data_IF_586148207888
#
_entry.id   IF_586148207888
#
_cell.length_a   1.000
_cell.length_b   1.000
_cell.length_c   1.000
_cell.angle_alpha   90.00
_cell.angle_beta   90.00
_cell.angle_gamma   90.00
#
_symmetry.space_group_name_H-M   'P 1'
#
loop_
_entity.id
_entity.type
_entity.pdbx_description
1 polymer ?
#
# COMPACT_ATOMS: atom_id res chain seq x y z
N UNK A 1 33.48 -47.10 54.74
CA UNK A 1 33.22 -47.82 53.52
C UNK A 1 32.01 -47.84 53.40
N UNK A 2 31.04 -47.47 52.26
CA UNK A 2 29.58 -47.52 51.92
C UNK A 2 29.68 -47.77 50.36
N UNK A 3 29.81 -48.94 49.47
CA UNK A 3 30.15 -49.24 48.27
C UNK A 3 28.33 -48.70 47.86
N UNK A 4 28.13 -47.69 46.87
CA UNK A 4 27.34 -47.92 46.16
C UNK A 4 26.58 -48.88 45.32
N UNK A 5 24.86 -49.33 45.60
CA UNK A 5 24.59 -50.50 44.85
C UNK A 5 23.69 -49.67 43.85
N UNK A 6 24.45 -50.38 42.94
CA UNK A 6 23.98 -49.95 41.05
C UNK A 6 22.72 -51.14 40.82
N UNK A 7 21.53 -50.42 41.11
CA UNK A 7 20.43 -51.49 40.84
C UNK A 7 20.31 -51.63 39.16
N UNK A 8 20.76 -52.96 39.22
CA UNK A 8 20.55 -53.28 37.73
C UNK A 8 19.14 -53.23 37.49
N UNK A 9 18.64 -52.05 36.55
CA UNK A 9 17.47 -52.18 35.94
C UNK A 9 16.89 -53.80 34.73
N UNK A 10 15.72 -53.98 35.25
CA UNK A 10 15.09 -55.13 34.80
C UNK A 10 14.92 -55.19 33.57
N UNK A 11 15.40 -56.00 32.30
CA UNK A 11 15.41 -56.28 31.36
C UNK A 11 13.70 -55.73 30.22
N UNK A 12 12.75 -55.65 31.60
CA UNK A 12 11.26 -55.17 31.36
C UNK A 12 11.44 -53.96 31.15
N UNK A 13 12.07 -53.48 32.41
CA UNK A 13 12.02 -51.76 32.21
C UNK A 13 12.45 -50.91 31.31
N UNK A 14 13.86 -51.91 30.40
CA UNK A 14 14.64 -51.01 29.49
C UNK A 14 13.63 -51.33 28.17
N UNK A 15 12.95 -52.50 28.28
CA UNK A 15 12.21 -52.52 27.07
C UNK A 15 10.67 -51.73 26.72
N UNK A 16 10.27 -51.35 28.22
CA UNK A 16 9.28 -50.29 28.35
C UNK A 16 9.66 -48.72 27.77
N UNK A 17 11.28 -48.51 28.00
CA UNK A 17 11.94 -47.36 27.87
C UNK A 17 11.96 -46.84 26.56
N UNK A 18 12.12 -47.96 25.53
CA UNK A 18 12.96 -47.92 24.40
C UNK A 18 11.42 -47.17 23.64
N UNK A 19 10.18 -47.80 23.38
CA UNK A 19 9.18 -47.21 22.41
C UNK A 19 9.14 -45.51 22.72
N UNK A 20 9.39 -45.25 23.96
CA UNK A 20 9.12 -43.64 24.89
C UNK A 20 10.09 -43.00 24.42
N UNK A 21 11.40 -43.55 23.99
CA UNK A 21 12.28 -42.84 23.63
C UNK A 21 12.30 -42.76 22.26
N UNK A 22 12.11 -43.69 21.70
CA UNK A 22 11.54 -43.71 20.16
C UNK A 22 10.30 -42.60 19.83
N UNK A 23 9.23 -42.62 20.22
CA UNK A 23 8.27 -41.46 20.24
C UNK A 23 8.81 -40.26 20.15
N UNK A 24 9.71 -39.74 21.69
CA UNK A 24 10.41 -38.73 21.41
C UNK A 24 11.12 -38.53 20.70
N UNK A 25 11.85 -39.36 20.03
CA UNK A 25 12.72 -38.72 19.26
C UNK A 25 12.32 -38.70 17.94
N UNK A 26 11.04 -38.92 17.88
CA UNK A 26 10.40 -38.78 16.16
C UNK A 26 9.37 -37.71 16.70
N UNK A 27 9.14 -37.23 17.75
CA UNK A 27 8.51 -35.86 18.13
C UNK A 27 9.38 -34.73 18.45
N UNK A 28 10.72 -34.75 18.81
CA UNK A 28 11.64 -34.12 18.44
C UNK A 28 12.32 -33.67 16.82
N UNK A 29 12.70 -34.66 16.18
CA UNK A 29 12.71 -34.72 15.02
C UNK A 29 11.12 -34.30 14.34
N UNK A 30 10.37 -34.62 13.71
CA UNK A 30 8.87 -33.20 13.67
C UNK A 30 8.67 -32.22 13.92
N UNK A 31 9.42 -31.88 15.24
CA UNK A 31 9.58 -30.37 15.79
C UNK A 31 10.76 -29.64 15.29
N UNK A 32 11.18 -30.67 14.74
CA UNK A 32 12.91 -30.17 13.95
C UNK A 32 13.08 -29.77 13.20
N UNK A 33 12.21 -30.45 12.16
CA UNK A 33 11.94 -30.98 10.92
C UNK A 33 11.36 -29.54 10.34
N UNK A 34 12.72 -28.78 9.37
CA UNK A 34 12.02 -26.87 8.92
C UNK A 34 10.97 -27.30 8.10
N UNK A 35 9.61 -26.66 8.75
CA UNK A 35 8.53 -26.88 8.21
C UNK A 35 8.48 -26.40 6.27
N UNK A 36 8.35 -26.77 5.69
CA UNK A 36 8.48 -26.03 4.17
C UNK A 36 7.55 -25.37 4.04
N UNK A 37 7.43 -24.15 3.48
CA UNK A 37 6.85 -23.28 2.80
C UNK A 37 5.36 -23.47 2.08
N UNK A 38 4.39 -23.28 2.17
CA UNK A 38 3.69 -23.54 1.43
C UNK A 38 3.90 -22.93 -0.33
N UNK A 39 4.13 -24.01 -0.85
CA UNK A 39 4.01 -23.46 -1.95
C UNK A 39 2.55 -23.08 -3.26
N UNK A 40 3.09 -22.06 -4.10
CA UNK A 40 1.61 -21.72 -4.87
C UNK A 40 1.02 -23.10 -5.48
N UNK A 41 -0.27 -22.86 -5.60
CA UNK A 41 -0.61 -24.35 -6.28
C UNK A 41 -0.49 -24.27 -7.44
N UNK A 42 0.08 -23.97 -8.48
CA UNK A 42 0.79 -24.48 -10.00
C UNK A 42 1.85 -23.06 -10.02
N UNK A 43 2.16 -23.63 -11.32
CA UNK A 43 3.31 -22.43 -11.68
C UNK A 43 2.93 -21.29 -12.20
N UNK A 44 1.75 -21.35 -12.43
CA UNK A 44 0.94 -20.31 -13.65
C UNK A 44 0.18 -19.33 -11.94
N UNK A 45 0.19 -19.63 -11.29
CA UNK A 45 -0.25 -19.01 -9.95
C UNK A 45 0.32 -17.11 -9.40
N UNK A 46 -0.24 -16.42 -10.03
CA UNK A 46 0.23 -14.91 -9.57
C UNK A 46 1.44 -14.62 -10.66
N UNK A 47 1.31 -14.99 -11.96
CA UNK A 47 1.89 -14.29 -12.93
C UNK A 47 1.47 -12.86 -13.66
N UNK A 48 2.06 -12.23 -14.01
CA UNK A 48 2.16 -11.12 -14.38
C UNK A 48 2.85 -10.74 -15.66
N UNK A 49 2.36 -10.05 -16.24
CA UNK A 49 2.96 -9.46 -17.42
C UNK A 49 3.66 -8.20 -17.43
N UNK A 50 4.63 -8.00 -18.14
CA UNK A 50 5.53 -6.40 -17.97
C UNK A 50 4.83 -5.98 -18.81
N UNK A 51 4.99 -4.30 -18.68
CA UNK A 51 4.11 -2.92 -19.05
C UNK A 51 4.99 -3.34 -20.26
N UNK A 52 3.69 -2.47 -20.91
CA UNK A 52 3.76 -2.29 -23.04
C UNK A 52 3.29 -0.92 -22.98
N UNK A 53 3.94 0.05 -24.12
CA UNK A 53 3.15 1.03 -24.30
C UNK A 53 1.69 1.60 -25.01
N UNK A 54 0.94 0.39 -24.73
CA UNK A 54 -0.27 -0.26 -24.98
C UNK A 54 -1.30 -0.95 -23.65
N UNK A 55 -0.36 -0.78 -22.25
CA UNK A 55 -0.70 -1.59 -20.88
C UNK A 55 -1.35 -0.22 -20.57
N UNK A 56 -2.98 -1.27 -19.84
CA UNK A 56 -3.40 -0.13 -19.27
C UNK A 56 -3.11 0.52 -17.71
N UNK A 57 -3.31 1.69 -17.71
CA UNK A 57 -2.61 1.94 -16.54
C UNK A 57 -3.56 2.74 -15.75
N UNK A 58 -3.39 3.03 -14.39
CA UNK A 58 -4.09 3.48 -13.06
C UNK A 58 -3.51 4.48 -12.37
N UNK A 59 -4.09 5.55 -12.24
CA UNK A 59 -3.36 6.46 -10.86
C UNK A 59 -5.04 7.00 -10.19
N UNK A 60 -4.50 6.20 -8.64
CA UNK A 60 -5.79 6.01 -7.87
C UNK A 60 -5.58 7.01 -6.59
N UNK A 61 -6.60 7.57 -6.08
CA UNK A 61 -6.44 8.12 -4.92
C UNK A 61 -7.98 7.43 -4.15
N UNK A 62 -8.08 7.40 -2.50
CA UNK A 62 -8.60 7.00 -1.65
C UNK A 62 -9.70 8.05 -0.92
N UNK A 63 -11.22 7.91 -0.71
CA UNK A 63 -11.81 8.95 -0.05
C UNK A 63 -12.70 8.23 0.85
N UNK A 64 -12.10 8.42 1.80
CA UNK A 64 -12.98 7.35 2.96
C UNK A 64 -14.06 8.53 3.56
N UNK A 65 -15.51 7.83 4.14
CA UNK A 65 -16.38 8.38 4.66
C UNK A 65 -16.38 9.53 5.93
N UNK A 66 -15.03 8.79 6.69
CA UNK A 66 -14.58 9.56 7.80
C UNK A 66 -15.31 8.89 8.84
N UNK A 67 -15.08 9.10 10.29
CA UNK A 67 -15.39 8.62 11.74
C UNK A 67 -16.70 8.43 12.03
N UNK A 68 -17.51 9.52 11.18
CA UNK A 68 -19.21 9.17 11.15
C UNK A 68 -19.65 9.28 9.56
N UNK A 69 -20.52 8.70 9.35
CA UNK A 69 -21.16 8.67 7.91
C UNK A 69 -21.73 9.96 7.98
N UNK A 70 -21.42 10.42 6.84
CA UNK A 70 -22.03 12.17 6.45
C UNK A 70 -23.60 11.79 6.77
N UNK A 71 -24.08 12.91 7.64
CA UNK A 71 -25.50 12.86 7.86
C UNK A 71 -26.34 13.61 6.70
N UNK A 72 -25.66 14.41 5.18
CA UNK A 72 -25.71 14.50 4.20
C UNK A 72 -24.98 14.86 3.52
N UNK A 73 -25.23 14.54 2.18
CA UNK A 73 -24.21 15.32 1.12
C UNK A 73 -23.54 16.87 1.56
N UNK A 74 -24.89 17.33 2.00
CA UNK A 74 -24.29 19.13 2.11
C UNK A 74 -23.45 19.18 3.69
N UNK A 75 -23.57 18.16 4.42
CA UNK A 75 -22.98 17.66 5.52
C UNK A 75 -21.23 17.66 5.22
N UNK A 76 -21.02 16.56 3.93
CA UNK A 76 -19.91 15.79 3.26
C UNK A 76 -18.93 17.17 2.35
N UNK A 77 -19.56 17.75 1.74
CA UNK A 77 -19.18 19.04 1.26
C UNK A 77 -17.94 20.05 2.17
N UNK A 78 -18.19 19.81 3.46
CA UNK A 78 -16.95 20.90 3.86
C UNK A 78 -15.84 19.89 4.23
N UNK A 79 -15.63 18.40 3.96
CA UNK A 79 -14.83 17.60 4.35
C UNK A 79 -13.44 17.72 3.21
N UNK A 80 -12.30 18.42 3.95
CA UNK A 80 -11.59 18.48 3.57
C UNK A 80 -10.45 17.65 2.56
N UNK A 81 -10.49 16.44 3.00
CA UNK A 81 -10.38 15.31 2.05
C UNK A 81 -11.23 15.01 0.70
N UNK A 82 -12.66 15.52 0.64
CA UNK A 82 -13.13 15.56 -0.24
C UNK A 82 -12.39 16.82 -1.54
N UNK A 83 -12.02 18.33 -0.83
CA UNK A 83 -11.20 18.98 -1.40
C UNK A 83 -10.27 18.93 -1.82
N UNK A 84 -9.32 17.95 -0.92
CA UNK A 84 -8.17 17.54 -1.67
C UNK A 84 -8.15 16.45 -2.56
N UNK A 85 -9.20 15.51 -2.57
CA UNK A 85 -9.33 14.60 -3.65
C UNK A 85 -9.70 15.31 -4.91
N UNK A 86 -10.80 16.37 -4.97
CA UNK A 86 -10.78 16.96 -6.21
C UNK A 86 -9.46 17.87 -6.60
N UNK A 87 -8.78 18.37 -5.88
CA UNK A 87 -7.94 19.09 -5.92
C UNK A 87 -6.50 18.32 -6.89
N UNK A 88 -6.86 17.04 -6.24
CA UNK A 88 -5.51 16.25 -6.80
C UNK A 88 -6.35 15.76 -8.00
N UNK A 89 -7.56 15.14 -8.01
CA UNK A 89 -7.90 15.50 -9.93
C UNK A 89 -7.59 16.51 -10.88
N UNK A 90 -8.10 17.39 -10.19
CA UNK A 90 -7.68 18.56 -10.89
C UNK A 90 -6.35 18.92 -11.28
N UNK A 91 -4.92 18.67 -10.52
CA UNK A 91 -4.14 18.63 -10.72
C UNK A 91 -3.37 17.88 -12.08
N UNK A 92 -4.43 16.25 -11.80
CA UNK A 92 -3.84 15.16 -12.59
C UNK A 92 -4.55 15.27 -13.82
N UNK A 93 -6.04 15.94 -14.39
CA UNK A 93 -6.62 15.73 -15.27
C UNK A 93 -6.65 17.07 -16.10
N UNK A 94 -6.40 18.30 -14.87
CA UNK A 94 -6.69 19.89 -15.82
C UNK A 94 -5.44 20.65 -15.60
N UNK A 95 -4.86 20.53 -14.78
CA UNK A 95 -3.79 21.14 -13.78
C UNK A 95 -2.39 22.00 -15.30
N UNK A 96 -2.34 22.79 -15.37
CA UNK A 96 -1.51 23.37 -16.70
C UNK A 96 0.20 22.39 -16.86
N UNK A 97 0.54 22.45 -15.45
CA UNK A 97 2.03 21.83 -15.51
C UNK A 97 1.70 20.37 -14.48
N UNK A 98 0.85 20.12 -14.22
CA UNK A 98 0.67 19.02 -13.80
C UNK A 98 0.06 17.69 -14.26
N UNK A 99 -0.79 18.30 -15.80
CA UNK A 99 -1.82 17.01 -16.01
C UNK A 99 -1.09 16.25 -17.12
N UNK A 100 -1.92 14.85 -16.13
CA UNK A 100 -1.45 13.88 -17.20
C UNK A 100 -1.26 14.43 -18.51
N UNK A 101 0.07 13.89 -19.91
CA UNK A 101 0.00 13.79 -21.15
C UNK A 101 -1.04 13.08 -22.06
N UNK A 102 -1.40 14.10 -22.80
CA UNK A 102 -2.66 13.66 -23.97
C UNK A 102 -2.27 12.33 -24.61
N UNK A 103 -0.78 12.22 -25.18
CA UNK A 103 0.07 11.16 -25.84
C UNK A 103 -0.67 9.14 -24.45
N UNK A 104 -0.59 9.75 -23.36
CA UNK A 104 -0.57 8.56 -22.17
C UNK A 104 -2.23 8.78 -22.04
N UNK A 105 -3.03 7.81 -22.98
CA UNK A 105 -4.48 7.85 -23.40
C UNK A 105 -4.81 6.55 -22.87
N UNK A 106 -3.86 5.50 -22.00
CA UNK A 106 -4.15 4.52 -21.69
C UNK A 106 -4.25 4.76 -19.92
N UNK A 107 -3.86 5.48 -19.90
CA UNK A 107 -4.01 6.13 -17.57
C UNK A 107 -5.27 6.62 -17.66
N UNK A 108 -5.91 5.49 -17.09
CA UNK A 108 -7.15 5.92 -16.19
C UNK A 108 -6.56 6.91 -14.51
N UNK A 109 -7.63 8.14 -14.24
CA UNK A 109 -7.77 8.23 -12.86
C UNK A 109 -8.72 8.00 -12.14
N UNK A 110 -8.53 6.98 -11.29
CA UNK A 110 -9.43 6.47 -10.30
C UNK A 110 -9.33 7.00 -8.78
N UNK A 111 -10.73 6.91 -8.12
CA UNK A 111 -10.93 7.71 -7.19
C UNK A 111 -11.78 6.28 -6.70
N UNK A 112 -10.74 5.58 -5.78
CA UNK A 112 -12.09 4.61 -4.64
C UNK A 112 -12.21 5.40 -3.74
N UNK A 113 -13.58 5.07 -3.55
CA UNK A 113 -14.62 5.05 -2.29
C UNK A 113 -14.92 4.14 -1.29
N UNK A 114 -14.90 4.59 -0.17
CA UNK A 114 -15.22 4.00 0.96
C UNK A 114 -17.01 4.15 0.76
N UNK A 115 -18.06 2.99 1.38
CA UNK A 115 -18.92 2.96 1.33
C UNK A 115 -20.07 4.12 1.29
N UNK A 116 -19.65 4.50 2.98
CA UNK A 116 -20.46 6.03 3.34
C UNK A 116 -19.83 7.01 2.62
N UNK A 117 -19.39 7.08 1.14
CA UNK A 117 -18.91 8.40 0.86
C UNK A 117 -20.88 8.91 -0.32
N UNK A 118 -21.44 9.74 0.09
CA UNK A 118 -22.68 10.00 -0.28
C UNK A 118 -22.58 9.57 -2.18
N UNK A 119 -23.64 9.16 -2.19
CA UNK A 119 -23.74 8.98 -4.02
C UNK A 119 -23.50 10.35 -4.60
N UNK A 120 -24.04 11.34 -4.29
CA UNK A 120 -23.93 12.49 -4.98
C UNK A 120 -22.58 13.24 -5.21
N UNK A 121 -21.88 12.79 -4.04
CA UNK A 121 -20.26 12.86 -3.99
C UNK A 121 -19.32 12.15 -5.13
N UNK A 122 -20.10 10.92 -5.24
CA UNK A 122 -19.02 9.63 -6.03
C UNK A 122 -20.00 10.65 -7.46
N UNK A 123 -21.37 10.70 -7.90
CA UNK A 123 -21.48 11.46 -9.16
C UNK A 123 -21.28 12.56 -9.50
N UNK A 124 -20.14 13.71 -8.67
CA UNK A 124 -19.68 14.52 -8.98
C UNK A 124 -18.21 14.41 -9.33
N UNK A 125 -17.28 13.67 -9.06
CA UNK A 125 -16.04 12.86 -9.17
C UNK A 125 -15.99 12.72 -10.41
N UNK A 126 -17.31 11.66 -10.75
CA UNK A 126 -17.43 10.61 -12.37
C UNK A 126 -17.03 12.64 -13.03
N UNK A 127 -17.86 13.24 -12.85
CA UNK A 127 -18.35 14.16 -13.95
C UNK A 127 -17.29 14.71 -13.67
N UNK A 128 -16.34 15.18 -12.89
CA UNK A 128 -15.23 15.46 -12.87
C UNK A 128 -13.75 15.06 -13.30
N UNK A 129 -13.94 13.69 -13.96
CA UNK A 129 -13.54 12.97 -14.57
C UNK A 129 -13.37 11.76 -14.68
N UNK A 130 -13.12 11.12 -13.05
CA UNK A 130 -12.62 10.19 -11.98
C UNK A 130 -13.64 8.94 -12.96
N UNK A 131 -12.77 7.85 -12.39
CA UNK A 131 -13.60 6.43 -12.64
C UNK A 131 -13.56 6.25 -11.26
N UNK A 132 -14.52 6.15 -10.97
CA UNK A 132 -14.98 6.00 -9.20
C UNK A 132 -15.13 4.45 -9.16
N UNK A 133 -14.54 3.97 -8.32
CA UNK A 133 -14.59 2.65 -7.71
C UNK A 133 -15.12 2.27 -6.60
N UNK A 134 -15.96 1.62 -6.05
CA UNK A 134 -16.58 1.89 -4.73
C UNK A 134 -16.29 0.41 -4.14
N UNK A 135 -15.14 0.62 -3.18
CA UNK A 135 -14.85 0.12 -2.34
C UNK A 135 -15.47 -0.96 -1.38
N UNK A 136 -15.82 -2.35 -1.81
CA UNK A 136 -16.34 -3.28 -0.90
C UNK A 136 -15.80 -3.49 0.51
N UNK A 137 -16.34 -3.56 1.56
CA UNK A 137 -16.27 -3.64 2.57
C UNK A 137 -15.21 -5.18 3.03
N UNK A 138 -13.95 -4.66 3.84
CA UNK A 138 -12.73 -6.04 4.39
C UNK A 138 -12.96 -5.62 5.77
N UNK A 139 -13.72 -7.15 6.06
CA UNK A 139 -13.69 -7.56 7.30
C UNK A 139 -12.71 -7.99 8.05
N UNK A 140 -12.10 -6.66 8.91
CA UNK A 140 -10.77 -7.18 10.29
C UNK A 140 -11.02 -8.11 11.28
N UNK A 141 -9.90 -8.64 11.32
CA UNK A 141 -9.62 -9.36 12.39
C UNK A 141 -9.84 -8.69 13.79
N UNK A 142 -10.37 -9.25 14.60
CA UNK A 142 -10.68 -8.63 15.60
C UNK A 142 -9.43 -8.32 17.04
N UNK A 143 -8.01 -8.28 16.00
CA UNK A 143 -6.57 -7.61 16.87
C UNK A 143 -6.29 -6.74 15.90
N UNK A 144 -6.60 -6.69 14.90
CA UNK A 144 -6.57 -5.13 13.91
C UNK A 144 -7.35 -4.03 14.06
N UNK A 145 -6.65 -3.68 15.79
CA UNK A 145 -7.52 -2.40 16.17
C UNK A 145 -6.17 -1.67 16.31
N UNK A 146 -6.86 -0.12 15.85
CA UNK A 146 -6.07 1.16 16.26
C UNK A 146 -7.20 1.45 16.84
N UNK A 147 -6.54 2.60 17.93
CA UNK A 147 -7.67 3.51 19.00
C UNK A 147 -8.32 4.59 18.32
N UNK A 148 -8.76 4.44 16.81
CA UNK A 148 -8.75 5.58 15.85
C UNK A 148 -10.20 4.97 14.66
N UNK A 149 -11.21 5.27 15.03
CA UNK A 149 -12.05 3.71 14.14
C UNK A 149 -12.41 4.29 13.02
N UNK A 150 -12.14 5.12 12.26
CA UNK A 150 -12.38 5.48 10.73
C UNK A 150 -10.70 4.92 10.28
N UNK A 151 -9.88 4.76 10.54
CA UNK A 151 -8.79 3.75 10.15
C UNK A 151 -8.81 2.72 9.27
N UNK A 152 -10.04 1.90 9.99
CA UNK A 152 -10.32 0.65 9.53
C UNK A 152 -10.52 0.85 7.77
N UNK A 153 -11.13 2.16 7.01
CA UNK A 153 -11.30 2.26 5.67
C UNK A 153 -10.14 2.07 4.80
N UNK A 154 -8.34 2.26 6.02
CA UNK A 154 -7.71 2.30 4.94
C UNK A 154 -7.05 1.11 4.48
N UNK A 155 -7.63 -0.07 5.07
CA UNK A 155 -7.53 -1.15 4.41
C UNK A 155 -8.23 -1.33 3.10
N UNK A 156 -9.40 -0.53 3.03
CA UNK A 156 -10.09 -0.47 1.44
C UNK A 156 -8.74 -0.12 0.24
N UNK A 157 -7.80 0.61 0.77
CA UNK A 157 -7.03 0.65 -0.44
C UNK A 157 -6.31 -0.60 -1.05
N UNK A 158 -6.81 -2.01 -0.24
CA UNK A 158 -6.25 -2.78 -0.93
C UNK A 158 -7.55 -3.87 -1.92
N UNK A 159 -8.68 -3.00 -1.85
CA UNK A 159 -9.01 -3.31 -3.21
C UNK A 159 -9.00 -3.02 -4.40
N UNK A 160 -7.59 -1.64 -4.77
CA UNK A 160 -6.91 -1.70 -6.00
C UNK A 160 -6.32 -2.35 -6.38
N UNK A 161 -5.83 -3.45 -5.97
CA UNK A 161 -5.09 -4.86 -6.55
C UNK A 161 -6.28 -5.74 -7.03
N UNK A 162 -7.35 -5.68 -6.97
CA UNK A 162 -8.56 -6.32 -7.51
C UNK A 162 -9.08 -5.54 -8.69
N UNK A 163 -8.31 -4.85 -9.15
CA UNK A 163 -8.19 -4.33 -10.45
C UNK A 163 -7.40 -4.28 -11.51
N UNK A 164 -8.04 -5.95 -12.04
CA UNK A 164 -6.85 -6.72 -12.63
C UNK A 164 -7.03 -6.24 -14.23
N UNK A 165 -7.81 -5.09 -14.65
CA UNK A 165 -7.78 -4.53 -16.08
C UNK A 165 -6.90 -3.64 -16.04
N UNK A 166 -5.94 -3.22 -15.13
CA UNK A 166 -4.82 -2.50 -15.18
C UNK A 166 -3.45 -3.56 -15.16
N UNK A 167 -2.81 -3.49 -16.02
CA UNK A 167 -1.31 -3.86 -15.60
C UNK A 167 -0.67 -2.52 -14.67
N UNK A 168 -0.62 -2.33 -14.14
CA UNK A 168 0.10 -1.41 -13.27
C UNK A 168 -0.80 -0.01 -12.95
N UNK A 169 -0.75 -0.02 -11.17
CA UNK A 169 -1.63 1.47 -10.82
C UNK A 169 -0.73 1.72 -9.47
N UNK A 170 -0.68 3.07 -9.88
CA UNK A 170 -0.04 3.84 -8.68
C UNK A 170 -1.09 4.72 -8.03
N UNK A 171 -0.62 4.53 -6.57
CA UNK A 171 -1.61 4.81 -5.37
C UNK A 171 -0.94 6.29 -5.31
N UNK A 172 -1.88 7.40 -4.95
CA UNK A 172 -1.57 8.32 -4.44
C UNK A 172 -2.12 8.87 -3.51
N UNK A 173 -1.92 9.27 -2.07
CA UNK A 173 -2.97 9.73 -0.60
C UNK A 173 -3.89 11.47 -1.42
N UNK A 174 -4.70 11.43 -1.11
CA UNK A 174 -5.37 12.75 -1.22
C UNK A 174 -4.80 14.19 -0.87
N UNK A 175 -4.10 14.12 0.14
CA UNK A 175 -3.35 15.23 1.10
C UNK A 175 -1.89 14.76 -0.21
N UNK A 176 -1.75 15.11 -1.10
CA UNK A 176 -0.87 15.06 -2.42
C UNK A 176 -0.81 16.82 -3.03
N UNK A 177 0.23 17.29 -3.06
CA UNK A 177 0.78 18.40 -3.82
C UNK A 177 1.13 17.86 -5.33
N UNK A 178 0.93 18.10 -6.39
CA UNK A 178 2.00 17.53 -7.32
C UNK A 178 2.68 19.17 -8.06
N UNK A 179 3.76 19.20 -8.19
CA UNK A 179 4.97 20.01 -9.08
C UNK A 179 5.25 19.67 -10.06
N UNK A 180 4.83 18.57 -10.92
CA UNK A 180 4.70 18.48 -12.48
C UNK A 180 4.43 17.34 -12.62
N UNK A 181 4.16 16.99 -14.27
CA UNK A 181 3.19 15.68 -14.36
C UNK A 181 3.71 14.28 -14.02
N UNK A 182 3.11 13.11 -13.44
CA UNK A 182 3.56 12.25 -12.84
C UNK A 182 3.32 10.72 -13.41
N UNK A 183 3.26 10.92 -15.08
CA UNK A 183 2.77 10.08 -15.68
C UNK A 183 3.77 9.39 -16.57
N UNK A 184 5.19 10.03 -16.72
CA UNK A 184 6.14 9.49 -16.60
C UNK A 184 7.14 8.29 -15.51
N UNK A 185 6.35 8.24 -14.49
CA UNK A 185 6.53 7.12 -13.17
C UNK A 185 6.76 5.57 -14.03
N UNK A 186 5.97 5.50 -14.79
CA UNK A 186 5.24 4.13 -15.84
C UNK A 186 6.73 3.49 -16.32
N UNK A 187 6.83 4.06 -17.02
CA UNK A 187 8.55 3.86 -17.69
C UNK A 187 9.46 3.88 -16.70
N UNK A 188 9.84 4.12 -15.33
CA UNK A 188 10.40 3.37 -14.47
C UNK A 188 11.00 2.11 -15.11
N UNK A 189 12.32 1.47 -14.76
CA UNK A 189 12.61 0.46 -14.80
C UNK A 189 11.62 -0.45 -13.77
N UNK A 190 12.26 -0.06 -12.46
CA UNK A 190 11.08 -0.88 -11.13
C UNK A 190 9.67 -1.17 -11.30
N UNK A 191 9.53 -0.42 -12.05
CA UNK A 191 7.48 -0.26 -12.33
C UNK A 191 7.49 -1.38 -13.56
N UNK A 192 8.32 -1.31 -14.91
CA UNK A 192 8.00 -2.01 -15.65
C UNK A 192 7.63 -3.40 -15.56
N UNK A 193 8.88 -4.03 -15.26
CA UNK A 193 8.71 -5.43 -14.73
C UNK A 193 8.31 -6.06 -13.45
N UNK A 194 7.94 -7.43 -13.68
CA UNK A 194 7.37 -8.15 -12.14
C UNK A 194 8.93 -8.48 -11.58
N UNK A 195 8.85 -9.08 -10.89
CA UNK A 195 10.00 -9.30 -10.17
C UNK A 195 9.38 -10.90 -9.46
N UNK A 196 10.06 -12.09 -9.47
CA UNK A 196 9.82 -13.14 -9.08
C UNK A 196 10.08 -13.36 -7.28
N UNK A 197 8.85 -14.35 -6.66
CA UNK A 197 8.90 -14.02 -5.40
C UNK A 197 10.08 -15.18 -5.15
N UNK A 198 10.54 -14.73 -3.71
CA UNK A 198 11.38 -15.74 -3.33
C UNK A 198 10.82 -16.39 -2.13
N UNK A 199 10.78 -17.47 -2.42
CA UNK A 199 9.94 -18.54 -1.74
C UNK A 199 10.59 -19.19 -0.68
N UNK A 200 11.59 -19.12 -0.64
CA UNK A 200 12.36 -19.16 0.59
C UNK A 200 12.49 -18.77 1.88
N UNK A 201 12.37 -17.44 1.45
CA UNK A 201 11.95 -15.98 2.50
C UNK A 201 10.20 -16.56 3.28
N UNK A 202 9.81 -17.18 2.65
CA UNK A 202 7.77 -17.32 2.85
C UNK A 202 8.04 -18.06 4.30
N UNK A 203 6.99 -17.74 4.90
CA UNK A 203 6.40 -18.08 6.16
C UNK A 203 5.19 -19.58 5.49
N UNK A 204 5.43 -20.49 6.68
CA UNK A 204 5.28 -22.30 5.95
C UNK A 204 3.65 -21.71 5.59
N UNK A 205 2.83 -20.80 6.06
CA UNK A 205 1.15 -20.36 6.54
C UNK A 205 0.81 -19.86 5.04
N UNK A 206 1.86 -19.10 4.44
CA UNK A 206 1.56 -18.00 3.53
C UNK A 206 1.97 -18.48 2.09
N UNK A 207 0.75 -18.88 0.81
CA UNK A 207 0.87 -19.35 0.28
C UNK A 207 0.89 -17.78 -0.74
N UNK A 208 1.93 -17.33 -1.33
CA UNK A 208 2.18 -16.20 -2.18
C UNK A 208 2.01 -16.13 -3.59
N UNK A 209 2.16 -15.12 -4.57
CA UNK A 209 1.80 -15.30 -6.10
C UNK A 209 3.29 -15.41 -6.66
N UNK A 210 3.60 -16.48 -7.59
CA UNK A 210 4.72 -16.81 -8.09
C UNK A 210 5.67 -15.34 -8.73
N UNK A 211 4.51 -14.14 -8.99
CA UNK A 211 5.78 -12.82 -9.09
C UNK A 211 4.71 -11.83 -9.19
N UNK A 212 5.38 -10.87 -8.04
CA UNK A 212 4.75 -9.58 -8.21
C UNK A 212 5.13 -8.10 -8.61
N UNK A 213 4.30 -7.15 -8.36
CA UNK A 213 5.16 -5.65 -8.76
C UNK A 213 4.56 -4.88 -7.74
N UNK A 214 5.84 -4.42 -6.92
CA UNK A 214 5.33 -3.61 -5.78
C UNK A 214 6.79 -2.73 -5.81
N UNK A 215 6.10 -1.14 -5.64
CA UNK A 215 7.69 -0.29 -5.69
C UNK A 215 6.95 1.24 -4.62
N UNK A 216 7.84 1.62 -4.10
CA UNK A 216 7.34 2.69 -2.87
C UNK A 216 8.55 3.54 -2.76
N UNK A 217 8.04 4.55 -2.11
CA UNK A 217 9.29 5.09 -1.92
C UNK A 217 9.45 5.35 -0.16
N UNK A 218 10.81 4.98 0.37
CA UNK A 218 10.97 5.56 1.84
C UNK A 218 10.68 6.43 2.52
N UNK A 219 9.84 6.54 3.58
CA UNK A 219 9.35 7.27 4.52
C UNK A 219 10.63 8.01 4.97
N UNK A 220 10.57 9.24 5.02
CA UNK A 220 11.29 10.68 5.31
C UNK A 220 11.20 10.73 7.02
N UNK A 221 10.15 9.85 7.30
CA UNK A 221 10.19 10.39 8.61
C UNK A 221 11.33 9.46 9.51
N UNK A 222 11.88 8.49 8.98
CA UNK A 222 12.93 7.65 10.20
C UNK A 222 14.36 8.43 8.88
N UNK A 223 14.28 9.34 8.17
CA UNK A 223 15.77 9.92 8.10
C UNK A 223 15.73 11.38 8.23
N UNK A 224 15.45 12.33 9.09
CA UNK A 224 15.20 13.47 9.78
C UNK A 224 13.53 14.20 9.37
N UNK A 225 12.78 13.73 9.41
CA UNK A 225 11.15 14.23 8.32
C UNK A 225 11.97 15.19 7.38
N UNK A 226 11.25 16.67 7.82
CA UNK A 226 11.56 17.82 6.95
C UNK A 226 13.30 18.51 6.71
N UNK A 227 13.86 17.98 7.97
CA UNK A 227 15.37 18.43 7.85
C UNK A 227 16.27 16.93 7.19
N UNK A 228 15.40 16.11 6.11
CA UNK A 228 16.51 15.44 5.81
C UNK A 228 17.32 15.21 4.62
N UNK A 229 18.22 14.48 4.35
CA UNK A 229 19.25 14.79 3.69
C UNK A 229 18.52 14.68 2.30
N UNK A 230 19.27 15.49 1.49
CA UNK A 230 19.02 15.29 -0.23
C UNK A 230 20.01 15.18 -1.31
N UNK A 231 19.68 13.74 -2.13
CA UNK A 231 18.49 13.44 -2.11
C UNK A 231 18.12 12.38 -0.49
N UNK A 232 17.43 11.88 -0.34
CA UNK A 232 16.89 11.32 0.63
C UNK A 232 17.22 10.27 0.47
N UNK A 233 17.88 9.21 1.83
CA UNK A 233 18.16 7.72 1.98
C UNK A 233 17.53 6.92 1.76
N UNK A 234 17.50 5.71 1.73
CA UNK A 234 16.90 4.92 1.53
C UNK A 234 16.54 3.96 3.11
N UNK A 235 15.40 3.63 3.14
CA UNK A 235 14.91 3.03 4.58
C UNK A 235 14.36 1.62 4.32
N UNK A 236 14.37 1.21 5.89
CA UNK A 236 13.61 -0.26 5.44
C UNK A 236 11.84 -0.14 6.33
N UNK A 237 11.47 1.47 6.25
CA UNK A 237 10.15 1.75 5.98
C UNK A 237 9.39 2.30 4.63
N UNK A 238 8.69 2.23 4.06
CA UNK A 238 7.97 3.13 2.81
C UNK A 238 6.77 3.63 3.54
N UNK A 239 6.76 5.13 3.01
CA UNK A 239 5.24 5.31 3.16
C UNK A 239 3.96 4.87 2.40
N UNK A 240 2.94 4.64 2.61
CA UNK A 240 1.56 3.50 2.29
C UNK A 240 0.97 4.75 1.45
N UNK A 241 1.11 6.29 1.61
CA UNK A 241 0.55 6.95 0.43
C UNK A 241 1.11 6.94 -0.60
N UNK A 242 2.24 6.69 -0.98
CA UNK A 242 2.99 6.39 -2.33
C UNK A 242 3.51 5.30 -2.89
N UNK A 243 2.51 4.69 -3.86
CA UNK A 243 3.28 3.13 -3.89
C UNK A 243 2.54 2.84 -5.44
N UNK A 244 3.37 1.78 -6.05
CA UNK A 244 3.20 1.48 -7.60
C UNK A 244 2.98 -0.17 -7.27
N UNK A 245 2.10 -0.62 -7.43
CA UNK A 245 1.43 -2.09 -7.74
C UNK A 245 0.55 -2.64 -9.08
N UNK A 246 1.56 -4.02 -9.32
CA UNK A 246 0.52 -5.05 -10.53
C UNK A 246 -0.60 -5.25 -9.71
N UNK A 247 -1.71 -4.87 -9.73
CA UNK A 247 -3.27 -5.72 -9.86
C UNK A 247 -3.07 -7.05 -9.77
N UNK A 248 -3.19 -8.00 -8.45
CA UNK A 248 -3.58 -9.46 -8.44
C UNK A 248 -3.94 -10.21 -7.61
N UNK A 249 -5.44 -10.58 -7.94
CA UNK A 249 -6.22 -11.48 -7.07
C UNK A 249 -5.51 -11.92 -5.81
N UNK A 250 -4.11 -12.65 -6.35
CA UNK A 250 -3.27 -13.95 -5.71
C UNK A 250 -2.60 -12.73 -4.58
N UNK A 251 -2.06 -12.07 -5.04
CA UNK A 251 -1.68 -11.22 -3.67
C UNK A 251 -2.74 -10.33 -3.21
N UNK A 252 -3.56 -9.55 -3.51
CA UNK A 252 -4.68 -9.40 -2.35
C UNK A 252 -5.19 -10.70 -1.80
N UNK A 253 -5.48 -11.88 -2.19
CA UNK A 253 -5.72 -13.28 -1.24
C UNK A 253 -4.87 -13.11 -0.19
N UNK A 254 -3.03 -12.68 -0.56
CA UNK A 254 -2.34 -13.17 0.05
C UNK A 254 -1.93 -12.11 1.12
N UNK A 255 -2.06 -10.63 1.14
CA UNK A 255 -2.72 -9.53 2.20
C UNK A 255 -4.02 -10.08 2.80
N UNK A 256 -5.01 -10.56 2.47
CA UNK A 256 -5.77 -10.95 3.64
C UNK A 256 -5.60 -12.39 4.67
N UNK A 257 -4.82 -12.93 3.88
CA UNK A 257 -4.43 -14.15 4.64
C UNK A 257 -3.69 -13.75 5.98
N UNK A 258 -2.26 -12.99 5.43
CA UNK A 258 -1.65 -12.13 6.77
C UNK A 258 -2.41 -11.69 7.86
N UNK A 259 -3.58 -10.66 7.49
CA UNK A 259 -4.86 -9.94 8.44
C UNK A 259 -5.24 -11.31 9.15
N UNK A 260 -5.31 -12.63 8.97
CA UNK A 260 -6.05 -13.34 9.69
C UNK A 260 -4.92 -13.82 10.29
N UNK A 261 -3.81 -13.87 10.39
CA UNK A 261 -2.57 -14.46 11.64
C UNK A 261 -2.75 -13.36 13.08
N UNK A 262 -2.87 -13.76 13.50
CA UNK A 262 -2.31 -12.90 15.00
C UNK A 262 -1.39 -12.52 15.25
N UNK A 263 -1.06 -11.28 15.44
CA UNK A 263 0.21 -10.62 15.81
C UNK A 263 1.52 -10.81 14.58
N UNK A 264 1.15 -11.16 13.25
CA UNK A 264 1.32 -11.21 12.06
C UNK A 264 2.87 -10.08 11.99
N UNK A 265 1.61 -8.92 11.67
CA UNK A 265 2.48 -7.51 12.18
C UNK A 265 1.77 -6.87 12.91
N UNK A 266 2.52 -5.67 13.00
CA UNK A 266 1.73 -4.59 14.19
C UNK A 266 0.96 -3.41 13.43
N UNK A 267 -0.24 -3.60 14.05
CA UNK A 267 -1.20 -3.04 12.97
C UNK A 267 -1.41 -1.51 13.56
N UNK A 268 -0.10 -0.83 14.12
CA UNK A 268 -0.27 0.62 14.75
C UNK A 268 -0.43 1.82 13.36
N UNK A 269 0.43 1.57 12.09
CA UNK A 269 0.19 2.56 11.00
C UNK A 269 -0.60 1.42 10.07
N UNK A 270 -1.68 0.95 10.39
CA UNK A 270 -2.76 -0.02 9.26
C UNK A 270 -2.42 -1.00 8.64
N UNK A 271 -2.76 0.11 7.31
CA UNK A 271 -2.59 -1.17 5.64
C UNK A 271 -0.83 -0.55 5.60
N UNK A 272 -0.23 0.70 5.86
CA UNK A 272 1.10 0.75 5.59
C UNK A 272 2.14 -0.23 6.62
N UNK A 273 1.40 -1.02 7.56
CA UNK A 273 2.37 -1.82 8.09
C UNK A 273 1.85 -2.77 7.42
N UNK A 274 0.59 -3.28 7.45
CA UNK A 274 0.28 -4.44 6.91
C UNK A 274 1.38 -4.50 5.08
N UNK A 275 1.10 -3.64 4.73
CA UNK A 275 2.01 -3.82 3.52
C UNK A 275 3.61 -3.77 3.73
N UNK A 276 4.40 -2.78 4.23
CA UNK A 276 5.67 -3.16 5.17
C UNK A 276 6.12 -4.21 5.66
N UNK A 277 5.18 -5.14 6.50
CA UNK A 277 5.10 -6.28 6.77
C UNK A 277 5.44 -7.28 5.00
N UNK A 278 4.62 -7.15 4.37
CA UNK A 278 4.38 -8.25 2.88
C UNK A 278 5.41 -8.02 2.25
N UNK A 279 5.95 -6.61 2.31
CA UNK A 279 7.03 -6.33 0.92
C UNK A 279 8.28 -5.81 1.54
N UNK A 280 8.64 -6.39 3.06
CA UNK A 280 9.64 -6.34 3.87
C UNK A 280 10.82 -6.66 3.14
N UNK A 281 12.63 -5.17 2.91
CA UNK A 281 13.34 -5.92 2.31
C UNK A 281 14.09 -7.17 2.39
N UNK A 282 13.85 -7.85 3.62
CA UNK A 282 14.36 -8.90 3.99
C UNK A 282 13.32 -10.26 3.99
N UNK A 283 11.92 -9.93 3.01
CA UNK A 283 10.80 -10.51 2.22
C UNK A 283 11.09 -11.60 1.34
N UNK A 284 9.90 -12.41 1.21
CA UNK A 284 9.77 -13.24 0.23
C UNK A 284 9.82 -12.24 -0.92
N UNK A 285 8.97 -10.70 -0.88
CA UNK A 285 8.42 -10.10 -1.82
C UNK A 285 9.09 -7.94 -1.51
N UNK A 286 10.63 -7.92 -1.64
CA UNK A 286 10.92 -7.17 -1.03
C UNK A 286 10.08 -5.97 -1.63
N UNK A 287 9.67 -4.80 -1.64
CA UNK A 287 9.86 -3.66 -2.55
C UNK A 287 10.36 -3.26 -3.33
N UNK A 288 10.58 -2.70 -4.31
CA UNK A 288 11.05 -1.51 -5.17
C UNK A 288 11.63 -0.32 -4.79
N UNK A 289 12.88 0.23 -4.51
CA UNK A 289 12.37 1.80 -4.16
C UNK A 289 12.74 2.06 -5.90
N UNK A 290 11.74 3.37 -5.75
CA UNK A 290 11.51 4.10 -7.19
C UNK A 290 12.32 5.47 -6.94
N UNK A 291 12.65 5.74 -7.61
CA UNK A 291 13.93 7.39 -7.80
C UNK A 291 13.14 8.26 -6.69
N UNK A 292 14.13 8.90 -6.05
CA UNK A 292 13.32 10.03 -4.92
C UNK A 292 12.78 11.16 -5.70
N UNK A 293 13.23 11.49 -7.15
CA UNK A 293 12.24 12.57 -7.36
C UNK A 293 10.39 12.20 -7.60
N UNK A 294 10.23 11.23 -7.24
CA UNK A 294 8.52 10.79 -7.32
C UNK A 294 7.84 11.02 -6.51
N UNK A 295 8.39 11.26 -4.80
CA UNK A 295 7.58 11.29 -3.63
C UNK A 295 8.69 11.25 -2.53
N UNK A 296 7.93 13.08 -1.47
CA UNK A 296 8.74 13.19 -0.13
C UNK A 296 7.51 13.26 0.37
N UNK A 297 7.64 12.17 1.72
CA UNK A 297 7.12 12.91 3.01
C UNK A 297 8.08 13.70 3.78
N UNK A 298 6.65 14.21 4.50
CA UNK A 298 8.20 15.84 5.46
C UNK A 298 8.67 16.93 4.31
N UNK A 299 7.84 17.24 3.18
CA UNK A 299 8.23 17.68 2.37
C UNK A 299 8.69 19.08 2.37
N UNK A 300 9.58 19.64 2.14
CA UNK A 300 10.29 20.77 2.41
C UNK A 300 10.68 21.73 0.87
N UNK A 301 11.03 22.71 0.97
CA UNK A 301 11.49 23.31 -0.28
C UNK A 301 12.82 23.02 -0.97
N UNK A 302 13.74 22.27 -0.31
CA UNK A 302 14.71 21.45 -0.83
C UNK A 302 14.02 20.17 -1.86
N UNK A 303 13.04 19.79 -1.45
CA UNK A 303 12.22 18.89 -2.12
C UNK A 303 12.03 19.63 -3.43
N UNK A 304 11.19 20.55 -3.33
CA UNK A 304 10.92 20.91 -4.56
C UNK A 304 11.69 21.86 -5.53
N UNK A 305 12.98 22.07 -4.70
CA UNK A 305 14.02 22.76 -5.94
C UNK A 305 15.12 21.33 -6.00
N UNK A 306 14.74 20.38 -5.92
CA UNK A 306 15.23 18.95 -6.06
C UNK A 306 14.30 18.62 -7.11
N UNK A 307 13.35 18.63 -7.61
CA UNK A 307 12.44 18.37 -8.92
C UNK A 307 11.65 17.18 -8.01
N UNK A 308 10.88 17.53 -7.07
CA UNK A 308 10.24 16.16 -6.45
C UNK A 308 8.95 16.51 -6.71
N UNK A 309 7.80 15.56 -7.83
CA UNK A 309 7.07 15.54 -8.67
C UNK A 309 5.75 15.50 -7.14
N UNK A 310 5.55 14.57 -6.51
CA UNK A 310 4.62 14.49 -5.35
C UNK A 310 4.87 15.10 -3.60
N UNK A 311 4.01 15.60 -3.41
CA UNK A 311 4.93 16.35 -1.59
C UNK A 311 3.41 15.82 -1.22
N UNK A 312 3.71 14.85 -0.09
CA UNK A 312 2.87 14.07 0.85
C UNK A 312 2.46 14.81 2.11
N UNK A 313 1.69 16.06 2.35
CA UNK A 313 1.40 16.38 3.27
C UNK A 313 0.06 17.34 3.46
N UNK A 314 -0.73 17.41 4.70
CA UNK A 314 -1.98 18.37 4.73
C UNK A 314 -1.45 19.46 4.73
N UNK A 315 -1.38 20.09 3.37
CA UNK A 315 -1.35 21.89 3.32
C UNK A 315 -1.93 22.63 3.61
N UNK A 316 -3.50 22.03 3.95
CA UNK A 316 -4.41 22.82 4.68
C UNK A 316 -4.09 23.53 5.75
N UNK A 317 -3.28 22.48 6.56
CA UNK A 317 -3.21 22.48 8.28
C UNK A 317 -1.74 22.87 8.62
N UNK A 318 -1.00 22.04 7.71
CA UNK A 318 0.65 22.05 8.40
C UNK A 318 1.37 22.27 7.09
N UNK A 319 3.14 22.02 7.53
CA UNK A 319 3.70 22.01 6.30
C UNK A 319 4.61 23.78 5.90
N UNK A 320 5.52 23.61 5.30
CA UNK A 320 5.80 24.76 5.20
C UNK A 320 4.92 26.58 4.51
N UNK A 321 5.51 27.67 4.63
CA UNK A 321 4.08 28.39 4.59
C UNK A 321 4.13 28.46 2.81
N UNK A 322 5.46 28.14 2.08
CA UNK A 322 5.20 28.36 0.54
C UNK A 322 4.72 27.25 0.14
N UNK A 323 4.65 25.96 0.42
CA UNK A 323 3.90 25.06 0.05
C UNK A 323 2.39 24.79 0.97
N UNK A 324 2.02 25.50 1.46
CA UNK A 324 0.71 26.01 1.86
C UNK A 324 0.15 26.90 1.18
N UNK A 325 0.72 27.83 0.61
CA UNK A 325 0.37 28.77 -0.18
C UNK A 325 0.27 28.37 -1.76
N UNK A 326 1.13 27.18 -2.16
CA UNK A 326 1.00 26.13 -3.56
C UNK A 326 -0.61 25.50 -3.40
N UNK A 327 -0.74 24.84 -2.21
CA UNK A 327 -1.69 24.30 -2.13
C UNK A 327 -3.03 25.32 -2.57
N UNK A 328 -2.86 25.84 -1.48
CA UNK A 328 -4.24 26.99 -1.89
C UNK A 328 -4.63 27.32 -3.23
N UNK A 329 -3.53 27.60 -3.82
CA UNK A 329 -3.47 28.40 -5.43
C UNK A 329 -3.93 27.03 -6.09
N UNK A 330 -3.33 25.96 -5.86
CA UNK A 330 -3.96 24.52 -6.52
C UNK A 330 -5.65 24.23 -6.34
N UNK A 331 -5.73 24.30 -4.99
CA UNK A 331 -7.33 24.64 -4.72
C UNK A 331 -8.25 25.78 -5.40
N UNK A 332 -8.00 26.58 -5.17
CA UNK A 332 -8.44 28.20 -6.17
C UNK A 332 -8.78 28.09 -7.58
N UNK A 333 -7.63 27.25 -8.33
CA UNK A 333 -7.43 27.40 -9.80
C UNK A 333 -8.43 25.73 -10.09
N UNK A 334 -8.84 24.81 -8.66
CA UNK A 334 -9.59 24.19 -9.20
C UNK A 334 -11.14 24.53 -9.17
N UNK A 335 -11.22 25.57 -8.03
CA UNK A 335 -12.77 25.98 -7.60
C UNK A 335 -13.32 26.86 -9.09
N UNK A 336 -12.15 27.94 -8.93
CA UNK A 336 -12.61 28.56 -10.69
C UNK A 336 -12.86 27.76 -11.74
N UNK A 337 -12.03 26.65 -12.15
CA UNK A 337 -12.14 26.07 -13.21
C UNK A 337 -13.67 25.19 -13.03
N UNK A 338 -13.76 24.24 -11.97
CA UNK A 338 -15.43 23.78 -12.53
C UNK A 338 -16.45 24.94 -11.33
N UNK A 339 -16.16 26.19 -11.61
CA UNK A 339 -17.10 27.52 -11.51
C UNK A 339 -17.56 28.01 -12.46
N UNK A 340 -16.46 27.55 -13.80
CA UNK A 340 -16.68 28.12 -15.44
C UNK A 340 -17.41 27.20 -15.79
N UNK A 341 -16.78 26.52 -15.55
CA UNK A 341 -17.71 24.69 -16.31
C UNK A 341 -19.35 24.78 -16.16
N UNK A 342 -19.73 24.91 -15.15
CA UNK A 342 -20.99 24.59 -14.37
C UNK A 342 -21.55 26.33 -15.00
N UNK A 343 -21.53 27.01 -15.60
CA UNK A 343 -21.39 28.24 -16.08
C UNK A 343 -21.51 27.93 -17.94
N UNK A 344 -21.67 27.27 -18.17
CA UNK A 344 -21.62 26.79 -19.57
C UNK A 344 -22.78 25.71 -19.72
#
# INVERSE_FOLDING_TARGET
MHLLSIRRLSSVRIRALIPFLLISSILIVYLLLPDQPKLPPNASYGLLDDTRPTSRLAIATFLSAGDKPPVSASAFSSNAYLTATRTLLYQLLHGPDTRINASSSNIDVLVLVAPGVPLETRKQLSREGAVVVEAQPIPLQWWIRTGVTRWKDQFLKLRLLQQTQYNRLLFIDADTLLTARIDTLFAEREVISAAPTIHRYSKHDEVLPNQYMFAARSDNQFTGERDHPFPPLNTDVFSAGFWVAAPSQELFAYLLSVMGHYRRFDPHTMEQSLFNYAFRRGGPMPWRELHYQWSATWPSGKDVKGGVVSLHEKFWKTGPEELQALWTQRRDEMETFWGEVKRI
#
